data_IF_258484732686
#
_entry.id   IF_258484732686
#
_cell.length_a   1.000
_cell.length_b   1.000
_cell.length_c   1.000
_cell.angle_alpha   90.00
_cell.angle_beta   90.00
_cell.angle_gamma   90.00
#
_symmetry.space_group_name_H-M   'P 1'
#
loop_
_entity.id
_entity.type
_entity.pdbx_description
1 polymer ?
#
# COMPACT_ATOMS: atom_id res chain seq x y z
N UNK A 1 -30.70 8.74 57.36
CA UNK A 1 -29.84 7.53 56.87
C UNK A 1 -30.09 7.30 55.38
N UNK A 2 -31.12 7.42 54.93
CA UNK A 2 -31.67 7.04 53.75
C UNK A 2 -30.45 8.10 52.44
N UNK A 3 -30.66 9.34 52.90
CA UNK A 3 -29.95 10.40 51.63
C UNK A 3 -28.70 10.47 51.92
N UNK A 4 -27.84 10.33 53.50
CA UNK A 4 -26.14 9.92 53.99
C UNK A 4 -25.75 8.11 52.84
N UNK A 5 -26.78 7.52 53.06
CA UNK A 5 -26.19 6.57 52.22
C UNK A 5 -26.17 6.42 50.79
N UNK A 6 -27.11 7.18 50.36
CA UNK A 6 -27.28 7.10 48.70
C UNK A 6 -25.92 8.27 48.03
N UNK A 7 -25.48 9.49 49.40
CA UNK A 7 -24.39 9.96 48.97
C UNK A 7 -22.87 9.64 49.19
N UNK A 8 -22.84 8.35 50.50
CA UNK A 8 -21.63 7.89 50.12
C UNK A 8 -21.64 6.76 49.00
N UNK A 9 -22.73 6.32 48.08
CA UNK A 9 -22.64 5.12 47.27
C UNK A 9 -22.84 6.17 45.95
N UNK A 10 -22.80 7.38 45.74
CA UNK A 10 -22.83 7.96 44.37
C UNK A 10 -20.96 8.54 44.66
N UNK A 11 -20.30 8.87 46.01
CA UNK A 11 -19.17 9.21 46.52
C UNK A 11 -18.14 8.05 46.17
N UNK A 12 -19.04 6.96 46.07
CA UNK A 12 -18.02 6.02 46.21
C UNK A 12 -17.88 5.32 44.75
N UNK A 13 -18.93 5.81 43.85
CA UNK A 13 -19.09 5.75 41.89
C UNK A 13 -18.15 6.52 41.33
N UNK A 14 -17.96 7.89 41.90
CA UNK A 14 -17.21 9.01 41.33
C UNK A 14 -16.16 8.75 41.37
N UNK A 15 -15.43 8.17 42.92
CA UNK A 15 -13.98 7.57 43.83
C UNK A 15 -13.55 6.78 42.44
N UNK A 16 -13.93 5.72 42.66
CA UNK A 16 -14.03 4.65 41.86
C UNK A 16 -13.68 4.68 40.06
N UNK A 17 -14.26 5.71 39.31
CA UNK A 17 -14.24 6.17 38.25
C UNK A 17 -13.73 7.04 37.82
N UNK A 18 -13.11 7.92 38.99
CA UNK A 18 -11.69 8.81 38.79
C UNK A 18 -10.49 8.27 38.65
N UNK A 19 -10.16 6.93 39.21
CA UNK A 19 -8.89 5.93 39.91
C UNK A 19 -9.00 5.26 38.22
N UNK A 20 -9.70 4.60 37.79
CA UNK A 20 -10.30 4.35 36.56
C UNK A 20 -9.41 5.10 35.63
N UNK A 21 -10.11 6.25 35.31
CA UNK A 21 -9.45 7.25 34.21
C UNK A 21 -7.87 7.77 34.37
N UNK A 22 -7.61 7.94 35.78
CA UNK A 22 -5.82 7.98 36.02
C UNK A 22 -4.89 6.99 35.34
N UNK A 23 -5.44 5.59 36.24
CA UNK A 23 -4.83 4.85 35.34
C UNK A 23 -4.31 4.52 33.89
N UNK A 24 -5.90 4.86 33.02
CA UNK A 24 -5.62 5.00 31.26
C UNK A 24 -4.48 6.17 30.95
N UNK A 25 -4.73 7.20 31.82
CA UNK A 25 -4.06 8.76 31.73
C UNK A 25 -2.33 7.91 31.98
N UNK A 26 -2.04 7.24 33.04
CA UNK A 26 -0.65 7.03 33.10
C UNK A 26 -0.05 6.14 32.12
N UNK A 27 -1.02 4.87 31.47
CA UNK A 27 -1.34 4.10 30.37
C UNK A 27 -0.51 4.86 29.25
N UNK A 28 -1.34 5.99 29.10
CA UNK A 28 -1.08 6.56 27.88
C UNK A 28 0.22 7.45 27.86
N UNK A 29 0.19 8.20 28.96
CA UNK A 29 1.64 9.09 28.77
C UNK A 29 3.04 7.69 28.65
N UNK A 30 2.72 6.72 29.57
CA UNK A 30 3.94 5.21 29.22
C UNK A 30 4.09 5.36 27.69
N UNK A 31 2.84 5.04 27.19
CA UNK A 31 2.89 5.01 25.55
C UNK A 31 3.68 6.23 24.79
N UNK A 32 2.92 7.17 25.24
CA UNK A 32 3.52 8.60 24.20
C UNK A 32 4.78 8.40 24.51
N UNK A 33 5.68 8.70 25.99
CA UNK A 33 7.09 8.33 25.87
C UNK A 33 7.75 7.60 24.80
N UNK A 34 6.88 6.36 25.02
CA UNK A 34 7.39 5.18 24.51
C UNK A 34 7.03 5.59 23.14
N UNK A 35 7.01 6.73 21.82
CA UNK A 35 6.62 6.63 21.08
C UNK A 35 5.86 5.96 20.44
N UNK A 36 4.54 5.40 21.38
CA UNK A 36 3.47 4.58 20.21
C UNK A 36 2.13 5.33 20.28
N UNK A 37 2.23 6.17 19.86
CA UNK A 37 1.22 7.19 19.41
C UNK A 37 -0.47 6.86 19.67
N UNK A 38 -0.38 5.42 18.85
CA UNK A 38 -1.36 4.37 18.57
C UNK A 38 -2.34 4.18 20.16
N UNK A 39 -1.58 3.67 20.80
CA UNK A 39 -2.16 3.16 21.96
C UNK A 39 -2.27 4.44 23.32
N UNK A 40 -1.16 5.33 22.83
CA UNK A 40 -1.76 6.38 24.02
C UNK A 40 -2.93 7.05 23.44
N UNK A 41 -3.26 7.34 21.85
CA UNK A 41 -4.50 8.03 21.89
C UNK A 41 -5.79 6.77 21.84
N UNK A 42 -5.70 5.62 22.10
CA UNK A 42 -6.78 4.70 22.55
C UNK A 42 -6.61 4.93 23.89
N UNK A 43 -5.65 4.77 25.06
CA UNK A 43 -5.33 5.14 25.97
C UNK A 43 -6.30 6.33 27.22
N UNK A 44 -5.20 7.88 25.72
CA UNK A 44 -6.18 8.68 26.50
C UNK A 44 -7.42 8.57 26.17
N UNK A 45 -8.12 8.66 25.13
CA UNK A 45 -9.49 8.71 24.20
C UNK A 45 -10.47 7.59 25.49
N UNK A 46 -9.88 6.60 26.25
CA UNK A 46 -10.44 6.25 27.56
C UNK A 46 -10.40 6.45 28.73
N UNK A 47 -9.18 7.42 28.78
CA UNK A 47 -9.41 8.22 30.21
C UNK A 47 -10.22 9.96 30.22
N UNK A 48 -10.37 10.18 28.74
CA UNK A 48 -11.28 11.43 28.63
C UNK A 48 -12.61 10.72 28.69
N UNK A 49 -12.81 9.85 28.18
CA UNK A 49 -14.15 9.17 28.28
C UNK A 49 -15.13 9.03 29.64
N UNK A 50 -13.68 8.38 30.72
CA UNK A 50 -14.08 8.32 32.03
C UNK A 50 -14.64 9.64 32.85
N UNK A 51 -13.60 10.94 32.02
CA UNK A 51 -13.65 12.18 32.63
C UNK A 51 -13.49 13.31 31.27
N UNK A 52 -14.36 14.08 31.13
CA UNK A 52 -14.67 14.47 29.60
C UNK A 52 -14.05 15.91 30.16
N UNK A 53 -14.40 16.16 31.37
CA UNK A 53 -13.88 17.68 31.72
C UNK A 53 -12.13 17.80 32.22
N UNK A 54 -11.60 16.91 32.52
CA UNK A 54 -10.45 16.62 32.92
C UNK A 54 -9.34 17.60 31.79
N UNK A 55 -8.72 18.69 32.00
CA UNK A 55 -7.89 19.47 30.84
C UNK A 55 -6.44 19.03 30.39
N UNK A 56 -5.98 18.11 31.66
CA UNK A 56 -4.78 17.81 31.31
C UNK A 56 -4.69 16.31 30.17
N UNK A 57 -5.93 15.56 30.56
CA UNK A 57 -6.05 14.31 29.34
C UNK A 57 -6.60 14.99 28.52
N UNK A 58 -7.32 15.49 27.93
CA UNK A 58 -7.89 16.51 26.86
C UNK A 58 -6.41 17.04 25.75
N UNK A 59 -5.46 17.44 26.73
CA UNK A 59 -4.26 18.02 26.34
C UNK A 59 -3.62 16.79 25.60
N UNK A 60 -3.37 16.02 26.51
CA UNK A 60 -2.31 14.67 26.21
C UNK A 60 -3.21 14.16 24.95
N UNK A 61 -4.41 13.82 24.79
CA UNK A 61 -4.97 13.45 23.87
C UNK A 61 -5.06 14.34 22.76
N UNK A 62 -5.07 15.62 22.46
CA UNK A 62 -4.91 16.40 21.51
C UNK A 62 -3.61 16.37 20.66
N UNK A 63 -2.80 16.43 21.83
CA UNK A 63 -1.04 16.19 21.70
C UNK A 63 -0.88 14.89 20.95
N UNK A 64 -1.25 14.29 21.48
CA UNK A 64 -1.38 12.46 20.58
C UNK A 64 -2.06 12.73 19.21
N UNK A 65 -2.74 13.21 19.14
CA UNK A 65 -3.73 13.32 17.76
C UNK A 65 -2.87 14.60 16.57
N UNK A 66 -1.93 15.29 17.31
CA UNK A 66 -0.83 16.11 16.13
C UNK A 66 0.10 15.17 16.49
N UNK A 67 0.73 14.43 16.85
CA UNK A 67 1.82 13.17 16.59
C UNK A 67 1.50 12.18 15.60
N UNK A 68 -0.14 12.34 15.77
CA UNK A 68 -0.94 11.02 14.27
C UNK A 68 -1.48 12.32 13.10
N UNK A 69 -1.08 13.43 13.25
CA UNK A 69 -1.02 14.12 12.05
C UNK A 69 -2.94 14.34 11.86
N UNK A 70 -3.39 14.22 13.19
CA UNK A 70 -5.18 14.39 12.54
C UNK A 70 -5.60 15.85 13.17
N UNK A 71 -4.52 16.87 12.54
CA UNK A 71 -4.73 18.24 13.54
C UNK A 71 -5.57 19.02 13.34
N UNK A 72 -6.79 18.67 12.54
CA UNK A 72 -8.41 19.14 12.45
C UNK A 72 -8.60 18.87 14.14
N UNK A 73 -8.71 17.66 14.37
CA UNK A 73 -9.35 17.01 15.61
C UNK A 73 -8.24 17.08 16.62
N UNK A 74 -7.25 17.98 16.77
CA UNK A 74 -6.38 18.19 17.72
C UNK A 74 -6.65 19.57 17.54
N UNK A 75 -7.02 20.43 17.11
CA UNK A 75 -7.09 21.78 17.19
C UNK A 75 -8.72 21.87 17.59
N UNK A 76 -9.56 20.97 17.51
CA UNK A 76 -10.79 20.87 18.18
C UNK A 76 -10.65 21.07 19.58
N UNK A 77 -10.08 19.70 19.81
CA UNK A 77 -9.44 19.72 21.25
C UNK A 77 -8.97 20.49 22.16
N UNK A 78 -7.73 21.31 21.46
CA UNK A 78 -7.37 22.36 22.22
C UNK A 78 -8.40 23.43 22.36
N UNK A 79 -9.67 23.97 21.22
CA UNK A 79 -9.72 24.81 21.71
C UNK A 79 -10.90 24.55 22.50
N UNK A 80 -11.24 23.28 22.75
CA UNK A 80 -12.37 22.72 23.86
C UNK A 80 -11.11 22.62 25.16
N UNK A 81 -10.20 22.69 25.50
CA UNK A 81 -9.21 22.97 26.72
C UNK A 81 -9.43 24.34 26.90
N UNK A 82 -9.42 25.55 25.82
CA UNK A 82 -9.14 26.66 26.48
C UNK A 82 -10.79 27.43 27.11
N UNK A 83 -12.04 26.83 26.31
CA UNK A 83 -13.26 26.96 26.97
C UNK A 83 -13.16 26.31 27.92
N UNK A 84 -12.66 25.04 28.67
CA UNK A 84 -13.15 24.44 29.48
C UNK A 84 -12.34 24.83 31.33
N UNK A 85 -10.72 25.55 30.31
CA UNK A 85 -10.17 25.37 31.75
C UNK A 85 -8.81 26.84 31.18
N UNK A 86 -9.73 27.82 31.21
CA UNK A 86 -9.18 28.98 29.92
C UNK A 86 -7.69 29.40 31.20
N UNK A 87 -7.51 29.36 32.42
CA UNK A 87 -6.09 29.43 33.64
C UNK A 87 -5.23 28.38 33.52
N UNK A 88 -5.58 27.56 32.73
CA UNK A 88 -5.14 26.35 32.88
C UNK A 88 -3.68 26.29 32.04
N UNK A 89 -2.55 25.46 33.08
CA UNK A 89 -1.26 25.39 32.24
C UNK A 89 -1.20 24.52 30.97
N UNK A 90 -2.35 23.38 30.51
CA UNK A 90 -2.73 23.21 29.26
C UNK A 90 -3.86 23.81 28.44
N UNK A 91 -4.18 24.81 28.72
CA UNK A 91 -5.04 25.88 28.17
C UNK A 91 -3.78 27.11 27.16
N UNK A 92 -3.04 27.65 28.43
CA UNK A 92 -1.99 28.34 27.63
C UNK A 92 -1.00 27.39 26.22
N UNK A 93 -0.89 25.85 26.61
CA UNK A 93 -0.08 25.44 25.78
C UNK A 93 -0.47 25.13 24.86
N UNK A 94 -2.03 25.11 24.62
CA UNK A 94 -3.08 24.78 23.76
C UNK A 94 -3.40 26.08 22.72
N UNK A 95 -3.37 27.25 23.20
CA UNK A 95 -3.14 28.13 22.33
C UNK A 95 -1.70 28.38 21.75
N UNK A 96 -0.39 27.58 21.26
CA UNK A 96 0.96 27.59 21.41
C UNK A 96 0.40 26.88 19.97
N UNK A 97 -0.32 25.72 20.54
CA UNK A 97 0.07 24.77 19.55
C UNK A 97 -1.49 24.45 18.48
N UNK A 98 -2.40 25.48 18.65
CA UNK A 98 -3.23 26.26 17.07
C UNK A 98 -2.39 26.82 16.64
N UNK A 99 -1.87 27.82 17.09
CA UNK A 99 -0.29 29.14 16.62
C UNK A 99 0.30 27.94 15.85
N UNK A 100 1.13 26.71 16.16
CA UNK A 100 1.99 26.38 15.38
C UNK A 100 0.82 24.96 14.27
N UNK A 101 -0.40 24.76 14.22
CA UNK A 101 -1.40 24.09 13.77
C UNK A 101 -1.64 24.83 12.37
N UNK A 102 -2.11 26.22 12.85
CA UNK A 102 -2.23 27.16 11.90
C UNK A 102 -1.30 28.19 11.35
N UNK A 103 0.11 28.20 12.01
CA UNK A 103 1.08 27.85 10.85
C UNK A 103 1.67 27.02 10.15
N UNK A 104 1.10 25.78 10.39
CA UNK A 104 1.96 24.45 9.31
C UNK A 104 0.34 24.51 8.28
N UNK A 105 -0.59 25.45 8.66
CA UNK A 105 -1.95 25.47 7.34
C UNK A 105 -1.65 27.03 6.46
N UNK A 106 -0.93 28.11 7.43
CA UNK A 106 -0.59 28.95 6.85
C UNK A 106 0.05 28.96 5.67
N UNK A 107 1.42 28.21 6.32
CA UNK A 107 2.37 27.82 5.17
C UNK A 107 1.64 26.33 3.82
N UNK A 108 0.84 26.17 4.40
CA UNK A 108 -0.02 25.67 2.53
C UNK A 108 -1.07 26.07 2.34
N UNK A 109 -1.97 27.52 2.74
CA UNK A 109 -2.85 27.98 2.49
C UNK A 109 -3.25 28.09 1.27
N UNK A 110 -4.39 28.08 0.40
CA UNK A 110 -4.92 28.44 -0.48
C UNK A 110 -5.57 29.71 -1.00
N UNK A 111 -5.12 30.69 -1.58
CA UNK A 111 -5.78 31.77 -2.51
C UNK A 111 -6.42 31.09 -3.79
N UNK A 112 -7.86 31.03 -3.92
CA UNK A 112 -8.97 30.33 -4.98
C UNK A 112 -9.05 31.03 -5.64
N UNK A 113 -7.97 31.31 -7.00
CA UNK A 113 -8.98 31.52 -8.23
C UNK A 113 -7.58 30.99 -9.33
N UNK A 114 -7.34 29.86 -10.27
CA UNK A 114 -6.14 29.93 -11.17
C UNK A 114 -4.94 29.71 -10.90
N UNK A 115 -4.75 29.37 -10.98
CA UNK A 115 -3.01 29.06 -11.60
C UNK A 115 -2.26 28.17 -10.55
N UNK A 116 -1.50 27.24 -10.19
CA UNK A 116 -1.12 26.00 -10.15
C UNK A 116 -0.69 25.78 -8.50
N UNK A 117 -0.72 24.29 -8.19
CA UNK A 117 -0.34 24.14 -6.60
C UNK A 117 1.23 24.05 -6.69
N UNK A 118 1.55 24.16 -5.14
CA UNK A 118 3.35 24.43 -5.46
C UNK A 118 3.98 23.30 -5.50
N UNK A 119 4.79 23.40 -6.46
CA UNK A 119 5.90 21.96 -6.80
C UNK A 119 6.79 21.63 -5.54
N UNK A 120 7.24 20.34 -5.94
CA UNK A 120 8.74 20.01 -5.59
C UNK A 120 9.61 21.04 -6.47
N UNK A 121 9.92 21.67 -6.14
CA UNK A 121 11.41 22.63 -7.07
C UNK A 121 10.60 22.07 -8.83
N UNK A 122 9.68 22.93 -9.52
CA UNK A 122 9.24 22.43 -11.03
C UNK A 122 8.62 21.35 -11.29
N UNK A 123 8.86 20.33 -10.21
CA UNK A 123 7.68 19.06 -11.44
C UNK A 123 6.18 18.99 -11.23
N UNK A 124 5.74 19.99 -10.51
CA UNK A 124 3.93 19.91 -10.64
C UNK A 124 3.49 18.66 -10.06
N UNK A 125 1.95 18.64 -10.43
CA UNK A 125 0.91 17.99 -9.86
C UNK A 125 1.58 16.32 -10.21
N UNK A 126 1.46 15.80 -9.76
CA UNK A 126 1.74 14.21 -9.49
C UNK A 126 0.67 13.19 -8.86
N UNK A 127 1.48 11.56 -8.52
CA UNK A 127 0.59 10.73 -7.62
C UNK A 127 1.70 9.94 -7.30
N UNK A 128 2.64 10.09 -6.78
CA UNK A 128 3.62 9.45 -6.05
C UNK A 128 3.58 8.68 -5.08
N UNK A 129 2.52 8.90 -4.36
CA UNK A 129 1.86 8.60 -2.86
C UNK A 129 0.86 7.23 -3.46
N UNK A 130 0.58 7.06 -4.81
CA UNK A 130 0.00 5.62 -5.58
C UNK A 130 1.00 4.88 -6.50
N UNK A 131 2.51 5.38 -6.56
CA UNK A 131 3.47 4.58 -6.93
C UNK A 131 4.34 3.73 -6.41
N UNK A 132 4.08 3.36 -4.87
CA UNK A 132 4.50 2.86 -3.78
C UNK A 132 4.34 1.49 -3.99
N UNK A 133 5.48 0.29 -3.77
CA UNK A 133 5.23 -0.83 -3.41
C UNK A 133 5.13 -1.25 -1.65
N UNK A 134 4.08 -1.41 -1.37
CA UNK A 134 4.27 -1.47 0.09
C UNK A 134 4.78 0.11 1.20
N UNK A 135 4.65 0.68 0.22
CA UNK A 135 5.05 2.40 1.08
C UNK A 135 6.03 2.67 0.60
N UNK A 136 7.26 1.84 -0.23
CA UNK A 136 8.37 2.00 -0.67
C UNK A 136 8.23 2.61 -1.79
N UNK A 137 9.63 3.04 -2.72
CA UNK A 137 9.95 3.85 -4.14
C UNK A 137 10.57 2.44 -4.40
N UNK A 138 10.16 1.83 -5.75
CA UNK A 138 11.03 0.67 -6.28
C UNK A 138 11.29 1.71 -7.78
N UNK A 139 12.13 1.07 -8.07
CA UNK A 139 12.88 1.86 -9.25
C UNK A 139 14.19 1.20 -9.76
N UNK A 140 14.31 1.54 -11.32
CA UNK A 140 15.47 1.05 -11.72
C UNK A 140 16.78 1.70 -11.35
N UNK A 141 17.85 1.24 -11.46
CA UNK A 141 19.35 1.74 -10.90
C UNK A 141 19.37 2.90 -12.02
N UNK A 142 19.68 3.85 -11.37
CA UNK A 142 19.86 4.98 -12.90
C UNK A 142 21.28 4.79 -13.72
N UNK A 143 21.89 4.22 -12.74
CA UNK A 143 23.14 3.50 -13.48
C UNK A 143 23.49 2.36 -14.43
N UNK A 144 22.26 1.65 -14.77
CA UNK A 144 21.78 1.00 -15.77
C UNK A 144 21.36 1.17 -16.61
N UNK A 145 21.27 2.39 -16.95
CA UNK A 145 20.71 2.81 -18.19
C UNK A 145 21.82 2.71 -19.54
N UNK A 146 21.23 2.59 -20.99
CA UNK A 146 20.26 2.28 -21.38
C UNK A 146 19.57 0.82 -20.89
N UNK A 147 18.12 0.60 -20.19
CA UNK A 147 17.70 -0.14 -20.20
C UNK A 147 17.90 -0.76 -21.59
N UNK A 148 17.93 -2.84 -21.05
CA UNK A 148 17.72 -3.25 -22.65
C UNK A 148 16.64 -3.84 -23.11
N UNK A 149 15.69 -3.78 -23.89
CA UNK A 149 14.23 -4.06 -24.19
C UNK A 149 14.45 -5.17 -25.52
N UNK A 150 13.85 -6.22 -24.96
CA UNK A 150 13.40 -7.79 -26.13
C UNK A 150 12.24 -7.77 -26.38
N UNK A 151 12.05 -7.23 -27.52
CA UNK A 151 10.63 -7.49 -28.38
C UNK A 151 10.50 -8.71 -29.38
N UNK A 152 10.08 -9.40 -28.82
CA UNK A 152 10.19 -11.55 -29.86
C UNK A 152 9.51 -10.86 -30.98
N UNK A 153 9.28 -12.06 -31.76
CA UNK A 153 9.18 -12.44 -33.02
C UNK A 153 7.91 -12.72 -32.87
N UNK A 154 6.61 -12.24 -32.78
CA UNK A 154 4.59 -12.74 -32.37
C UNK A 154 4.53 -13.60 -34.01
N UNK A 155 5.02 -13.69 -34.92
CA UNK A 155 4.06 -13.20 -36.39
C UNK A 155 2.90 -14.56 -35.88
N UNK A 156 3.66 -15.41 -35.68
CA UNK A 156 2.84 -17.25 -35.21
C UNK A 156 2.00 -17.20 -34.06
N UNK A 157 1.59 -16.25 -33.07
CA UNK A 157 0.79 -15.75 -32.05
C UNK A 157 -0.38 -15.38 -33.08
N UNK A 158 -1.13 -16.31 -32.25
CA UNK A 158 -2.96 -16.07 -33.20
C UNK A 158 -3.52 -14.43 -32.33
N UNK A 159 -4.23 -14.15 -33.18
CA UNK A 159 -4.45 -12.29 -33.26
C UNK A 159 -3.09 -11.58 -33.43
N UNK A 160 -1.88 -11.82 -33.30
CA UNK A 160 -0.99 -10.70 -33.59
C UNK A 160 -0.89 -9.90 -34.83
N UNK A 161 -0.83 -8.91 -34.76
CA UNK A 161 -0.60 -8.25 -36.17
C UNK A 161 0.59 -7.01 -35.86
N UNK A 162 1.03 -7.09 -37.50
CA UNK A 162 1.93 -6.90 -37.23
C UNK A 162 2.82 -5.01 -36.86
N UNK A 163 1.40 -4.39 -36.62
CA UNK A 163 1.12 -2.75 -36.06
C UNK A 163 1.65 -3.47 -34.59
N UNK A 164 1.58 -4.06 -34.11
CA UNK A 164 1.19 -4.42 -32.51
C UNK A 164 3.12 -3.95 -32.14
N UNK A 165 3.90 -4.41 -32.93
CA UNK A 165 5.04 -4.13 -32.50
C UNK A 165 5.58 -2.64 -32.70
N UNK A 166 5.23 -1.86 -33.46
CA UNK A 166 5.20 -0.68 -33.46
C UNK A 166 5.04 0.05 -32.72
N UNK A 167 3.34 -0.26 -32.01
CA UNK A 167 3.07 0.62 -31.06
C UNK A 167 3.82 0.55 -29.49
N UNK A 168 4.27 -0.52 -29.73
CA UNK A 168 5.09 -0.98 -28.21
C UNK A 168 6.36 -0.01 -28.73
N UNK A 169 7.37 -0.09 -29.89
CA UNK A 169 8.17 0.89 -29.76
C UNK A 169 7.95 2.58 -29.71
N UNK A 170 6.51 3.03 -30.46
CA UNK A 170 6.25 4.20 -30.33
C UNK A 170 5.77 4.46 -28.76
N UNK A 171 5.38 3.86 -28.06
CA UNK A 171 4.71 3.81 -26.67
C UNK A 171 6.18 3.69 -25.63
N UNK A 172 7.41 3.24 -26.13
CA UNK A 172 8.35 3.44 -25.39
C UNK A 172 9.11 4.88 -25.62
N UNK A 173 9.18 5.12 -26.95
CA UNK A 173 9.57 6.41 -27.65
C UNK A 173 8.72 7.52 -26.79
N UNK A 174 7.54 7.36 -27.13
CA UNK A 174 6.93 8.70 -26.31
C UNK A 174 7.07 8.76 -24.90
N UNK A 175 6.98 7.59 -23.96
CA UNK A 175 8.17 7.40 -22.33
C UNK A 175 8.91 8.54 -22.12
N UNK A 176 10.40 7.95 -23.63
CA UNK A 176 11.28 8.69 -23.35
C UNK A 176 11.39 10.03 -23.94
N UNK A 177 10.74 10.14 -24.67
CA UNK A 177 10.43 12.09 -25.29
C UNK A 177 10.15 12.58 -24.12
N UNK A 178 9.25 12.05 -23.08
CA UNK A 178 8.64 13.21 -22.03
C UNK A 178 9.28 12.79 -20.99
N UNK A 179 10.46 12.16 -20.47
CA UNK A 179 10.79 11.95 -19.34
C UNK A 179 12.72 12.81 -20.06
N UNK A 180 12.59 13.34 -20.87
CA UNK A 180 13.56 14.56 -21.23
C UNK A 180 14.60 13.62 -21.31
N UNK A 181 15.42 12.29 -21.67
CA UNK A 181 15.70 11.60 -21.59
C UNK A 181 16.41 11.10 -20.54
N UNK A 182 15.58 11.47 -19.27
CA UNK A 182 16.28 10.47 -18.03
C UNK A 182 16.08 9.45 -17.92
N UNK A 183 15.22 8.73 -18.87
CA UNK A 183 14.96 6.89 -19.14
C UNK A 183 15.65 7.03 -20.52
N UNK A 184 16.45 5.62 -20.78
CA UNK A 184 16.53 5.14 -21.90
C UNK A 184 16.26 3.71 -21.81
N UNK A 185 16.44 3.29 -23.64
CA UNK A 185 16.87 1.46 -23.85
C UNK A 185 16.70 1.91 -25.00
N UNK A 186 17.62 0.36 -25.22
CA UNK A 186 18.36 -0.06 -26.75
C UNK A 186 17.64 -1.58 -26.81
N UNK A 187 17.54 -1.90 -27.91
CA UNK A 187 16.70 -3.03 -28.33
C UNK A 187 17.53 -4.69 -28.58
N UNK A 188 17.43 -5.43 -27.64
CA UNK A 188 17.92 -6.80 -27.61
C UNK A 188 17.75 -7.89 -28.82
N UNK A 189 17.97 -8.67 -29.08
CA UNK A 189 17.72 -10.01 -29.99
C UNK A 189 17.34 -11.20 -28.97
N UNK A 190 17.85 -11.15 -27.88
CA UNK A 190 17.62 -11.81 -26.84
C UNK A 190 17.40 -11.90 -26.10
N UNK A 191 16.03 -12.57 -25.15
CA UNK A 191 15.65 -12.56 -23.82
C UNK A 191 16.44 -12.15 -22.47
N UNK A 192 17.34 -13.77 -22.45
CA UNK A 192 17.69 -12.94 -21.51
C UNK A 192 18.92 -12.08 -21.28
N UNK A 193 19.29 -11.40 -22.33
CA UNK A 193 20.28 -10.62 -22.35
C UNK A 193 18.72 -8.80 -21.76
N UNK A 194 17.77 -8.84 -22.12
CA UNK A 194 16.39 -8.12 -21.55
C UNK A 194 16.69 -7.94 -20.32
N UNK A 195 16.33 -6.61 -19.78
CA UNK A 195 15.90 -5.97 -18.13
C UNK A 195 14.48 -5.67 -18.58
N UNK A 196 13.76 -5.46 -20.08
CA UNK A 196 12.57 -5.37 -19.94
C UNK A 196 11.88 -6.90 -21.11
N UNK A 197 11.22 -7.32 -21.16
CA UNK A 197 10.74 -8.37 -21.74
C UNK A 197 8.86 -8.09 -22.16
N UNK A 198 8.54 -7.59 -23.66
CA UNK A 198 7.55 -7.80 -23.92
C UNK A 198 6.95 -8.93 -24.91
N UNK A 199 5.75 -9.52 -24.37
CA UNK A 199 5.07 -10.79 -24.73
C UNK A 199 3.84 -10.47 -25.09
N UNK A 200 3.48 -11.03 -26.52
CA UNK A 200 2.06 -11.28 -26.56
C UNK A 200 2.07 -12.49 -27.14
N UNK A 201 0.53 -12.16 -26.45
CA UNK A 201 -0.38 -13.92 -25.78
C UNK A 201 -1.42 -13.93 -26.39
N UNK A 202 -2.35 -14.95 -27.04
CA UNK A 202 -3.69 -15.22 -27.48
C UNK A 202 -4.53 -14.09 -26.20
N UNK A 203 -4.75 -14.87 -25.15
CA UNK A 203 -5.21 -14.65 -23.77
C UNK A 203 -4.32 -14.58 -22.89
N UNK A 204 -3.79 -13.23 -21.78
CA UNK A 204 -3.73 -13.29 -20.71
C UNK A 204 -4.16 -14.51 -19.96
N UNK A 205 -3.02 -14.90 -19.12
CA UNK A 205 -4.18 -16.01 -17.95
C UNK A 205 -4.01 -16.07 -16.47
N UNK A 206 -5.31 -14.65 -16.83
CA UNK A 206 -5.85 -14.55 -15.04
C UNK A 206 -6.35 -15.60 -14.61
N UNK A 207 -6.34 -16.69 -14.52
CA UNK A 207 -6.98 -18.14 -13.88
C UNK A 207 -5.88 -17.89 -12.32
N UNK A 208 -5.44 -17.47 -11.80
CA UNK A 208 -4.61 -17.32 -10.68
C UNK A 208 -5.09 -15.15 -10.07
N UNK A 209 -5.11 -14.67 -11.24
CA UNK A 209 -5.16 -13.08 -10.49
C UNK A 209 -6.83 -13.25 -10.31
N UNK A 210 -7.74 -14.07 -11.12
CA UNK A 210 -9.32 -13.52 -11.12
C UNK A 210 -9.40 -12.11 -11.29
N UNK A 211 -8.93 -11.83 -11.95
CA UNK A 211 -9.15 -10.21 -12.80
C UNK A 211 -10.16 -10.83 -13.59
N UNK A 212 -11.17 -10.43 -14.20
CA UNK A 212 -11.84 -10.79 -15.66
C UNK A 212 -10.75 -10.50 -16.90
N UNK A 213 -11.44 -10.08 -17.81
CA UNK A 213 -9.92 -9.67 -19.24
C UNK A 213 -9.68 -8.79 -18.68
N UNK A 214 -8.09 -9.20 -18.97
CA UNK A 214 -6.67 -7.93 -18.91
C UNK A 214 -6.36 -7.85 -20.48
N UNK A 215 -5.70 -6.68 -20.73
CA UNK A 215 -5.24 -6.67 -21.97
C UNK A 215 -4.03 -6.18 -22.09
N UNK A 216 -3.19 -6.19 -21.33
CA UNK A 216 -2.05 -5.74 -20.30
C UNK A 216 -1.59 -6.39 -18.88
N UNK A 217 -0.44 -6.86 -18.89
CA UNK A 217 0.15 -7.15 -17.41
C UNK A 217 1.80 -7.13 -17.17
N UNK A 218 1.84 -6.13 -16.62
CA UNK A 218 3.58 -6.14 -16.29
C UNK A 218 3.36 -6.99 -14.69
N UNK A 219 4.54 -7.63 -15.10
CA UNK A 219 5.27 -8.21 -13.56
C UNK A 219 7.12 -8.34 -13.75
N UNK A 220 7.40 -8.14 -11.84
CA UNK A 220 8.54 -7.52 -12.08
C UNK A 220 8.83 -8.62 -10.96
N UNK A 221 10.93 -8.37 -10.79
CA UNK A 221 11.54 -8.99 -10.41
C UNK A 221 12.55 -7.84 -9.41
N UNK A 222 12.18 -7.54 -8.24
CA UNK A 222 12.54 -6.71 -7.08
C UNK A 222 13.58 -7.35 -6.36
N UNK A 223 14.68 -6.58 -5.76
CA UNK A 223 15.47 -7.07 -5.48
C UNK A 223 15.77 -5.96 -4.19
N UNK A 224 15.17 -6.27 -2.94
CA UNK A 224 15.12 -4.86 -2.13
C UNK A 224 13.87 -3.86 -2.51
N UNK A 225 14.63 -2.83 -2.86
CA UNK A 225 13.70 -1.44 -3.79
C UNK A 225 14.52 -1.50 -5.24
N UNK A 226 14.93 -2.34 -5.61
CA UNK A 226 15.41 -1.90 -6.69
C UNK A 226 15.01 -2.92 -8.17
N UNK A 227 14.37 -2.47 -9.25
CA UNK A 227 14.12 -3.38 -10.31
C UNK A 227 14.96 -3.94 -11.14
N UNK A 228 14.87 -5.13 -11.44
CA UNK A 228 16.37 -5.85 -11.87
C UNK A 228 15.40 -6.43 -13.04
N UNK A 229 14.15 -6.65 -13.74
CA UNK A 229 13.73 -7.41 -14.70
C UNK A 229 11.82 -6.81 -14.30
N UNK A 230 11.40 -6.37 -15.44
CA UNK A 230 9.87 -6.59 -16.02
C UNK A 230 9.55 -7.62 -17.03
N UNK A 231 8.38 -7.84 -17.04
CA UNK A 231 7.83 -8.49 -17.99
C UNK A 231 6.52 -8.16 -18.50
N UNK A 232 6.41 -7.55 -19.46
CA UNK A 232 4.92 -6.81 -20.03
C UNK A 232 4.48 -8.13 -20.58
N UNK A 233 3.28 -8.51 -20.40
CA UNK A 233 2.30 -9.46 -21.50
C UNK A 233 1.33 -8.44 -21.91
N UNK A 234 1.09 -9.24 -23.17
CA UNK A 234 -0.45 -8.34 -23.87
C UNK A 234 -1.09 -9.34 -24.45
N UNK A 235 -1.96 -9.50 -24.17
CA UNK A 235 -3.69 -10.21 -24.91
C UNK A 235 -3.35 -9.39 -26.21
N UNK A 236 -3.71 -10.23 -26.85
CA UNK A 236 -3.43 -10.36 -28.37
C UNK A 236 -5.29 -10.02 -28.88
N UNK A 237 -6.31 -10.26 -28.39
CA UNK A 237 -7.05 -10.52 -28.92
C UNK A 237 -8.06 -10.42 -27.74
N UNK A 238 -9.69 -9.85 -27.70
CA UNK A 238 -10.26 -9.62 -26.87
C UNK A 238 -11.61 -11.31 -26.72
N UNK A 239 -12.28 -11.44 -25.65
CA UNK A 239 -12.54 -12.37 -25.05
C UNK A 239 -13.51 -13.24 -26.27
N UNK A 240 -14.36 -11.79 -26.67
CA UNK A 240 -14.73 -12.39 -27.73
C UNK A 240 -13.97 -12.43 -29.71
N UNK A 241 -13.08 -12.80 -29.20
CA UNK A 241 -11.87 -13.26 -30.23
C UNK A 241 -11.81 -11.97 -31.43
N UNK A 242 -12.21 -10.67 -31.24
CA UNK A 242 -11.60 -9.88 -31.51
C UNK A 242 -10.47 -9.28 -31.48
N UNK A 243 -9.77 -8.72 -32.24
CA UNK A 243 -8.35 -7.94 -32.67
C UNK A 243 -8.80 -6.73 -32.27
N UNK A 244 -7.48 -6.45 -31.40
CA UNK A 244 -7.05 -5.03 -30.62
C UNK A 244 -6.80 -4.42 -31.95
N UNK A 245 -7.57 -3.02 -31.90
CA UNK A 245 -6.56 -1.46 -32.63
C UNK A 245 -5.27 -1.79 -32.39
N UNK A 246 -4.91 -0.57 -33.12
CA UNK A 246 -3.00 -0.21 -32.94
C UNK A 246 -3.57 0.92 -31.68
N UNK A 247 -4.44 1.60 -31.84
CA UNK A 247 -5.14 2.19 -30.31
C UNK A 247 -4.76 1.79 -29.26
N UNK A 248 -5.61 0.88 -29.25
CA UNK A 248 -5.92 -0.22 -28.21
C UNK A 248 -4.19 -0.66 -27.48
N UNK A 249 -3.67 -1.86 -28.12
CA UNK A 249 -2.39 -1.78 -27.77
C UNK A 249 -1.06 -0.75 -27.11
N UNK A 250 -1.18 0.18 -27.93
CA UNK A 250 -0.59 1.32 -27.96
C UNK A 250 -1.14 1.82 -26.31
N UNK A 251 -2.34 2.01 -26.13
CA UNK A 251 -2.68 2.61 -24.84
C UNK A 251 -2.23 1.44 -23.87
N UNK A 252 -2.74 0.66 -24.44
CA UNK A 252 -2.55 -0.76 -22.82
C UNK A 252 -1.10 -0.68 -22.33
N UNK A 253 -0.14 -0.80 -23.73
CA UNK A 253 1.41 -0.93 -23.18
C UNK A 253 1.80 0.40 -22.82
N UNK A 254 1.62 1.41 -23.10
CA UNK A 254 1.50 2.79 -22.31
C UNK A 254 1.45 2.98 -21.00
N UNK A 255 0.35 2.15 -20.92
CA UNK A 255 0.11 1.93 -19.31
C UNK A 255 1.40 1.08 -18.53
N UNK A 256 1.23 -0.34 -19.00
CA UNK A 256 2.50 -1.28 -18.53
C UNK A 256 3.96 -1.07 -18.44
N UNK A 257 4.15 0.37 -19.55
CA UNK A 257 5.51 0.83 -19.69
C UNK A 257 5.26 1.45 -18.15
N UNK A 258 4.32 2.27 -17.92
CA UNK A 258 4.47 2.82 -16.28
C UNK A 258 4.97 1.82 -15.42
N UNK A 259 4.11 1.06 -15.31
CA UNK A 259 4.36 0.08 -14.38
C UNK A 259 5.98 -0.65 -14.13
N UNK A 260 6.23 -0.75 -15.69
CA UNK A 260 7.84 -1.54 -16.05
C UNK A 260 8.64 -0.52 -15.63
N UNK A 261 8.33 0.93 -15.25
CA UNK A 261 9.41 2.16 -14.54
C UNK A 261 9.25 2.30 -13.41
N UNK A 262 8.73 1.61 -12.75
CA UNK A 262 8.73 1.94 -11.24
C UNK A 262 7.03 2.55 -10.61
N UNK A 263 6.11 2.29 -11.40
CA UNK A 263 5.14 2.89 -10.62
C UNK A 263 4.07 1.79 -10.61
N UNK A 264 3.85 1.34 -8.91
CA UNK A 264 3.64 -0.13 -8.55
C UNK A 264 2.47 -0.15 -8.25
N UNK A 265 1.79 0.94 -8.02
CA UNK A 265 -0.20 1.34 -8.60
C UNK A 265 -0.66 2.41 -9.59
N UNK A 266 -1.75 2.66 -9.48
CA UNK A 266 -2.70 3.77 -10.17
C UNK A 266 -2.45 5.03 -9.70
N UNK A 267 -3.00 5.68 -11.09
CA UNK A 267 -3.26 7.19 -11.03
C UNK A 267 -5.21 7.07 -10.27
N UNK A 268 -5.46 7.98 -9.63
CA UNK A 268 -6.56 8.54 -9.17
C UNK A 268 -7.68 8.80 -10.40
N UNK A 269 -6.70 9.65 -10.70
CA UNK A 269 -7.30 10.94 -12.12
C UNK A 269 -7.37 9.91 -13.46
N UNK A 270 -8.77 9.52 -13.90
CA UNK A 270 -9.14 9.05 -15.06
C UNK A 270 -8.59 9.55 -16.55
N UNK A 271 -7.88 10.55 -16.62
CA UNK A 271 -7.32 11.62 -17.38
C UNK A 271 -5.69 11.45 -17.88
N UNK A 272 -5.67 10.36 -16.91
CA UNK A 272 -3.84 9.51 -16.26
C UNK A 272 -3.80 8.12 -17.43
N UNK A 273 -2.73 8.25 -17.67
CA UNK A 273 -2.15 6.86 -18.40
C UNK A 273 -2.27 5.76 -17.39
N UNK A 274 -2.08 5.99 -16.07
CA UNK A 274 -2.03 4.91 -14.66
C UNK A 274 -3.06 4.35 -14.55
N UNK A 275 -4.24 5.15 -15.10
CA UNK A 275 -5.96 5.30 -14.41
C UNK A 275 -6.17 3.83 -15.15
N UNK A 276 -6.99 3.00 -14.46
CA UNK A 276 -7.10 1.88 -14.58
C UNK A 276 -8.62 1.70 -15.55
N UNK A 277 -8.52 2.09 -16.80
CA UNK A 277 -9.35 1.56 -17.47
C UNK A 277 -9.55 0.15 -18.33
N UNK A 278 -10.78 -0.17 -18.43
CA UNK A 278 -11.69 -1.39 -19.15
C UNK A 278 -11.32 -1.00 -20.32
N UNK A 279 -10.61 -1.53 -21.20
CA UNK A 279 -10.60 -1.38 -22.71
C UNK A 279 -12.49 -1.54 -23.44
N UNK A 280 -12.93 -0.50 -23.95
CA UNK A 280 -13.86 -0.79 -24.48
C UNK A 280 -14.78 0.44 -24.43
N UNK A 281 -14.82 1.11 -22.88
CA UNK A 281 -16.06 1.81 -22.32
C UNK A 281 -16.00 3.21 -22.57
N UNK A 282 -14.92 4.21 -23.36
CA UNK A 282 -15.13 5.02 -24.09
C UNK A 282 -13.41 4.96 -25.06
N UNK A 283 -13.69 5.70 -26.07
CA UNK A 283 -12.10 6.62 -27.24
C UNK A 283 -12.10 8.04 -25.87
N UNK A 284 -11.53 7.86 -24.68
CA UNK A 284 -11.01 8.90 -23.99
C UNK A 284 -9.84 8.94 -24.90
N UNK A 285 -9.64 10.48 -25.24
CA UNK A 285 -8.06 10.99 -25.69
C UNK A 285 -7.23 10.87 -24.45
N UNK A 286 -7.20 9.49 -24.27
CA UNK A 286 -5.59 9.41 -23.17
C UNK A 286 -4.97 10.01 -23.67
N UNK A 287 -4.72 11.35 -23.03
CA UNK A 287 -3.26 12.01 -23.37
C UNK A 287 -2.30 11.92 -22.32
N UNK A 288 -1.14 11.32 -22.48
CA UNK A 288 -0.01 11.61 -21.74
C UNK A 288 0.20 12.86 -20.49
N UNK A 289 -0.80 12.54 -19.34
CA UNK A 289 -0.70 13.31 -18.31
C UNK A 289 0.68 14.47 -17.97
N UNK A 290 1.04 15.76 -17.67
CA UNK A 290 1.60 16.09 -16.90
C UNK A 290 2.30 15.03 -16.07
N UNK A 291 1.09 14.65 -15.17
CA UNK A 291 0.77 13.62 -14.05
C UNK A 291 2.28 12.82 -14.24
N UNK A 292 1.61 11.97 -15.13
CA UNK A 292 2.40 10.48 -15.28
C UNK A 292 3.88 11.31 -15.38
N UNK A 293 4.25 11.97 -16.18
CA UNK A 293 5.61 12.27 -16.38
C UNK A 293 6.06 12.69 -15.15
N UNK A 294 5.46 13.67 -14.60
CA UNK A 294 6.06 14.30 -13.08
C UNK A 294 6.16 12.97 -12.01
N UNK A 295 5.34 12.00 -11.75
CA UNK A 295 5.35 11.28 -10.70
C UNK A 295 6.68 9.92 -11.23
N UNK A 296 7.18 9.54 -12.19
CA UNK A 296 7.96 9.18 -12.47
C UNK A 296 9.45 10.24 -12.49
N UNK A 297 9.41 11.57 -13.04
CA UNK A 297 10.35 12.50 -12.58
C UNK A 297 10.76 12.45 -11.25
N UNK A 298 9.73 12.75 -10.33
CA UNK A 298 9.90 12.63 -8.93
C UNK A 298 10.34 10.95 -8.09
N UNK A 299 9.42 10.07 -9.03
CA UNK A 299 10.54 8.84 -8.64
C UNK A 299 11.74 8.50 -8.72
N UNK A 300 12.46 9.20 -9.63
CA UNK A 300 14.04 8.96 -10.05
C UNK A 300 14.75 10.23 -9.37
N UNK A 301 13.96 11.15 -8.75
CA UNK A 301 14.60 12.17 -7.95
C UNK A 301 14.66 11.74 -6.26
N UNK A 302 13.79 11.10 -6.47
CA UNK A 302 13.74 11.25 -4.35
C UNK A 302 14.89 9.85 -4.08
N UNK A 303 15.81 9.80 -2.70
CA UNK A 303 16.64 8.92 -2.77
C UNK A 303 16.10 7.31 -2.71
N UNK A 304 16.86 6.24 -2.90
CA UNK A 304 16.05 5.31 -2.80
C UNK A 304 16.09 4.72 -1.87
N UNK A 305 16.63 5.31 -0.57
CA UNK A 305 16.05 4.32 0.77
C UNK A 305 15.11 5.03 1.54
N UNK A 306 14.08 4.58 1.02
CA UNK A 306 13.20 5.04 2.45
C UNK A 306 12.92 4.40 3.74
N UNK A 307 14.27 3.33 4.26
CA UNK A 307 14.32 2.64 5.72
C UNK A 307 14.83 3.56 6.44
N UNK A 308 15.03 5.36 6.33
CA UNK A 308 16.48 5.77 7.04
C UNK A 308 15.97 7.70 6.92
N UNK A 309 15.18 7.87 8.04
CA UNK A 309 15.55 9.11 8.47
C UNK A 309 16.21 8.85 9.91
N UNK A 310 17.68 9.36 9.95
CA UNK A 310 18.36 8.98 11.46
C UNK A 310 17.97 10.37 12.44
N UNK A 311 17.15 10.29 13.28
CA UNK A 311 16.62 11.12 14.60
C UNK A 311 17.51 11.92 14.59
N UNK A 312 19.34 11.59 14.62
CA UNK A 312 20.52 12.27 15.23
C UNK A 312 20.94 12.99 14.33
N UNK A 313 20.48 13.29 13.26
CA UNK A 313 20.87 14.22 12.61
C UNK A 313 20.06 15.54 12.06
N UNK A 314 18.91 15.04 13.08
CA UNK A 314 18.30 16.84 13.00
C UNK A 314 18.87 17.34 14.09
N UNK A 315 19.49 17.37 14.96
CA UNK A 315 20.27 17.86 15.92
C UNK A 315 21.45 18.66 15.50
N UNK A 316 21.66 18.70 14.11
CA UNK A 316 22.74 19.58 13.57
C UNK A 316 21.86 20.39 12.51
N UNK A 317 21.60 21.59 12.61
CA UNK A 317 21.19 23.05 12.40
C UNK A 317 21.31 23.33 10.65
N UNK A 318 21.48 21.99 9.94
CA UNK A 318 21.62 22.20 8.49
C UNK A 318 20.42 21.42 7.56
N UNK A 319 19.09 21.74 7.72
CA UNK A 319 18.24 20.87 7.16
C UNK A 319 17.85 21.71 5.69
N UNK A 320 18.29 21.26 4.70
CA UNK A 320 17.80 21.57 3.49
C UNK A 320 16.27 21.52 3.31
N UNK A 321 15.16 22.48 2.72
CA UNK A 321 14.16 22.88 2.56
C UNK A 321 13.51 21.43 1.47
N UNK A 322 13.97 20.65 1.29
CA UNK A 322 13.27 19.56 0.11
C UNK A 322 13.10 18.71 0.48
N UNK A 323 12.64 17.96 1.33
CA UNK A 323 12.61 17.06 2.18
C UNK A 323 10.76 16.68 2.15
N UNK A 324 10.43 15.72 1.13
CA UNK A 324 9.11 15.28 1.34
C UNK A 324 8.02 14.87 2.26
N UNK A 325 7.06 15.10 2.80
CA UNK A 325 6.20 14.87 3.49
C UNK A 325 5.17 14.09 2.59
N UNK A 326 5.29 13.35 2.67
CA UNK A 326 4.00 12.42 2.03
C UNK A 326 2.83 12.51 3.21
N UNK A 327 1.53 12.66 2.57
CA UNK A 327 0.31 12.83 4.04
C UNK A 327 0.65 11.82 4.65
N UNK A 328 0.15 11.74 5.89
CA UNK A 328 0.31 10.04 7.23
C UNK A 328 -0.57 9.67 6.76
N UNK A 329 0.53 8.39 7.50
CA UNK A 329 -0.29 6.72 6.63
C UNK A 329 -1.73 6.55 6.98
N UNK A 330 -2.44 7.23 7.99
CA UNK A 330 -3.51 6.97 8.29
C UNK A 330 -4.51 7.20 6.97
N UNK A 331 -4.37 8.98 6.95
CA UNK A 331 -5.11 9.35 5.93
C UNK A 331 -5.03 8.97 4.37
N UNK A 332 -3.80 8.35 3.85
CA UNK A 332 -3.58 7.50 2.75
C UNK A 332 -4.60 5.87 2.89
N UNK A 333 -4.37 5.21 4.03
CA UNK A 333 -5.17 4.08 4.17
C UNK A 333 -6.73 4.25 4.55
N UNK A 334 -6.95 5.42 4.72
CA UNK A 334 -8.62 5.48 4.47
C UNK A 334 -9.25 6.20 3.56
N UNK A 335 -8.18 6.65 2.71
CA UNK A 335 -8.57 6.63 0.60
C UNK A 335 -8.62 5.14 0.09
N UNK A 336 -7.19 4.57 0.49
CA UNK A 336 -7.34 3.10 -0.19
C UNK A 336 -8.48 2.21 0.36
N UNK A 337 -9.39 2.52 1.60
CA UNK A 337 -10.28 2.23 1.84
C UNK A 337 -11.77 2.44 1.48
N UNK A 338 -11.67 3.85 0.99
CA UNK A 338 -12.75 4.37 0.23
C UNK A 338 -12.86 4.17 -0.89
N UNK A 339 -11.88 4.06 -1.81
CA UNK A 339 -11.99 3.56 -3.20
C UNK A 339 -12.35 2.01 -3.58
N UNK A 340 -11.62 1.06 -2.17
CA UNK A 340 -12.07 -0.20 -2.59
C UNK A 340 -13.39 -0.33 -2.01
N UNK A 341 -14.22 0.68 -1.40
CA UNK A 341 -15.26 0.31 -0.77
C UNK A 341 -16.27 0.65 -2.79
N UNK A 342 -15.83 1.96 -3.41
CA UNK A 342 -16.48 2.32 -4.19
C UNK A 342 -16.18 1.16 -5.61
N UNK A 343 -14.90 0.38 -5.28
CA UNK A 343 -15.23 -0.77 -6.25
C UNK A 343 -16.07 -2.18 -6.24
N UNK A 344 -16.29 -1.96 -5.13
CA UNK A 344 -17.55 -3.33 -4.42
C UNK A 344 -18.51 -2.71 -4.87
N UNK A 345 -19.21 -1.59 -4.49
CA UNK A 345 -19.93 -1.13 -5.17
C UNK A 345 -20.33 -1.35 -6.81
N UNK A 346 -19.71 -0.66 -7.45
CA UNK A 346 -19.20 -0.73 -8.65
C UNK A 346 -19.20 -2.40 -9.36
N UNK A 347 -18.70 -3.41 -8.68
CA UNK A 347 -18.73 -4.46 -9.04
C UNK A 347 -18.67 -5.46 -8.09
N UNK A 348 -19.94 -5.81 -7.42
CA UNK A 348 -20.26 -6.09 -6.47
C UNK A 348 -20.13 -7.81 -7.12
N UNK A 349 -19.78 -8.48 -7.84
CA UNK A 349 -20.04 -9.75 -8.49
C UNK A 349 -18.53 -9.88 -8.78
N UNK A 350 -17.81 -9.59 -8.19
CA UNK A 350 -16.46 -9.70 -8.60
C UNK A 350 -15.31 -10.35 -7.68
N UNK A 351 -14.79 -11.16 -7.13
CA UNK A 351 -14.00 -11.49 -6.36
C UNK A 351 -12.79 -10.54 -5.99
N UNK A 352 -12.16 -9.88 -7.20
CA UNK A 352 -11.19 -9.33 -6.85
C UNK A 352 -11.69 -7.60 -5.99
N UNK A 353 -13.11 -7.37 -6.05
CA UNK A 353 -13.45 -5.94 -5.88
C UNK A 353 -13.24 -6.41 -4.15
N UNK A 354 -13.99 -7.24 -3.64
CA UNK A 354 -14.03 -7.85 -2.34
C UNK A 354 -12.55 -7.77 -1.93
N UNK A 355 -11.47 -8.62 -2.20
CA UNK A 355 -9.69 -9.07 -2.24
C UNK A 355 -9.64 -7.51 -1.85
N UNK A 356 -9.54 -6.89 -3.38
CA UNK A 356 -9.06 -5.21 -2.58
C UNK A 356 -9.70 -4.29 -1.17
N UNK A 357 -11.24 -4.72 -1.31
CA UNK A 357 -11.71 -4.49 0.16
C UNK A 357 -11.05 -5.10 1.20
N UNK A 358 -10.82 -5.98 1.53
CA UNK A 358 -10.32 -6.74 2.59
C UNK A 358 -8.49 -6.57 2.80
N UNK A 359 -7.71 -6.55 1.44
CA UNK A 359 -6.76 -5.82 1.41
C UNK A 359 -6.45 -4.22 2.59
N UNK A 360 -7.45 -3.47 1.45
CA UNK A 360 -7.67 -2.35 2.56
C UNK A 360 -7.71 -2.20 4.11
N UNK A 361 -8.86 -2.90 4.30
CA UNK A 361 -9.08 -3.14 5.52
C UNK A 361 -7.87 -3.61 6.62
N UNK A 362 -6.82 -4.91 5.65
CA UNK A 362 -5.73 -5.53 6.43
C UNK A 362 -4.77 -4.59 6.76
N UNK A 363 -4.79 -3.62 5.70
CA UNK A 363 -3.48 -2.28 5.73
C UNK A 363 -3.83 -1.46 6.62
N UNK A 364 -5.07 -1.59 7.31
CA UNK A 364 -5.49 -0.79 8.14
C UNK A 364 -5.53 -1.44 9.94
N UNK A 365 -5.54 -2.31 9.57
CA UNK A 365 -4.87 -3.55 10.53
C UNK A 365 -6.41 -3.84 10.76
N UNK A 366 -7.45 -3.56 10.44
CA UNK A 366 -9.02 -3.91 10.76
C UNK A 366 -9.11 -5.40 10.13
N UNK A 367 -8.35 -6.52 11.13
CA UNK A 367 -8.39 -7.93 10.41
C UNK A 367 -9.63 -8.70 10.12
N UNK A 368 -10.45 -8.45 11.10
CA UNK A 368 -12.08 -9.26 10.93
C UNK A 368 -12.53 -8.80 10.11
N UNK A 369 -12.53 -6.76 9.70
CA UNK A 369 -13.38 -6.47 8.76
C UNK A 369 -12.44 -7.39 7.17
N UNK A 370 -11.41 -7.34 7.71
CA UNK A 370 -10.32 -8.10 5.91
C UNK A 370 -11.08 -9.61 6.00
N UNK A 371 -11.21 -10.40 7.32
CA UNK A 371 -11.17 -11.85 6.75
C UNK A 371 -12.86 -11.81 6.32
N UNK A 372 -14.02 -11.00 6.69
CA UNK A 372 -15.23 -10.95 6.44
C UNK A 372 -15.32 -10.69 4.62
N UNK A 373 -14.14 -9.50 4.36
CA UNK A 373 -14.35 -9.60 2.49
C UNK A 373 -13.52 -10.54 1.86
N UNK A 374 -12.40 -11.17 2.28
CA UNK A 374 -11.99 -12.24 1.69
C UNK A 374 -12.75 -13.46 1.77
N UNK A 375 -13.81 -13.74 2.90
CA UNK A 375 -14.82 -14.96 2.45
C UNK A 375 -15.99 -14.33 1.32
N UNK A 376 -16.30 -13.68 1.36
CA UNK A 376 -17.39 -12.81 0.33
C UNK A 376 -16.70 -12.87 -1.02
N UNK A 377 -15.28 -12.49 -1.23
CA UNK A 377 -14.27 -12.87 -2.06
C UNK A 377 -14.08 -14.43 -2.69
N UNK A 378 -14.36 -15.27 -1.85
CA UNK A 378 -14.25 -16.86 -2.08
C UNK A 378 -15.85 -17.36 -1.73
N UNK A 379 -16.62 -16.60 -1.78
CA UNK A 379 -17.85 -17.21 -1.94
C UNK A 379 -18.70 -17.06 -3.26
N UNK A 380 -17.57 -16.27 -4.08
CA UNK A 380 -18.05 -16.06 -5.39
C UNK A 380 -17.07 -16.78 -6.40
N UNK A 381 -15.49 -16.71 -5.83
CA UNK A 381 -14.63 -17.71 -6.56
C UNK A 381 -14.62 -18.34 -5.51
N UNK A 382 -14.56 -19.92 -5.45
CA UNK A 382 -13.51 -20.71 -4.14
C UNK A 382 -12.65 -20.52 -4.30
N UNK A 383 -11.73 -20.76 -5.68
CA UNK A 383 -10.55 -21.25 -6.29
C UNK A 383 -9.27 -19.08 -6.53
N UNK A 384 -10.22 -18.55 -5.69
CA UNK A 384 -9.13 -16.90 -5.91
C UNK A 384 -8.30 -17.08 -5.07
N UNK A 385 -7.00 -17.63 -5.33
CA UNK A 385 -5.75 -17.34 -4.81
C UNK A 385 -5.70 -16.60 -3.90
N UNK A 386 -5.71 -15.08 -4.43
CA UNK A 386 -5.21 -13.94 -3.45
C UNK A 386 -5.87 -13.85 -2.57
N UNK A 387 -7.15 -13.82 -2.69
CA UNK A 387 -8.42 -13.65 -1.68
C UNK A 387 -8.12 -14.74 -0.19
N UNK A 388 -7.92 -16.54 -0.93
CA UNK A 388 -7.58 -17.14 0.05
C UNK A 388 -5.86 -17.10 1.42
N UNK A 389 -4.82 -16.41 0.36
CA UNK A 389 -4.13 -15.76 0.90
C UNK A 389 -4.05 -14.53 1.67
N UNK A 390 -4.83 -13.38 1.16
CA UNK A 390 -4.99 -12.56 2.68
C UNK A 390 -5.85 -13.10 3.47
N UNK A 391 -6.94 -14.19 3.14
CA UNK A 391 -7.82 -14.88 5.08
C UNK A 391 -6.50 -15.30 5.44
N UNK A 392 -5.76 -15.79 5.18
CA UNK A 392 -4.55 -16.83 5.51
C UNK A 392 -3.73 -15.79 6.17
N UNK A 393 -3.87 -14.97 5.74
CA UNK A 393 -2.58 -14.23 6.64
C UNK A 393 -3.51 -13.30 7.90
N UNK A 394 -4.86 -12.71 7.53
CA UNK A 394 -5.65 -12.38 8.46
C UNK A 394 -5.79 -13.10 9.60
N UNK A 395 -6.14 -14.58 9.37
CA UNK A 395 -6.19 -15.25 10.54
C UNK A 395 -4.68 -15.82 11.08
N UNK A 396 -3.96 -15.31 10.61
CA UNK A 396 -2.53 -15.40 11.57
C UNK A 396 -2.61 -14.08 12.33
N UNK A 397 -2.57 -13.04 11.98
CA UNK A 397 -2.78 -11.77 12.51
C UNK A 397 -3.81 -11.56 13.65
N UNK A 398 -4.63 -12.13 13.41
CA UNK A 398 -5.80 -12.53 14.59
C UNK A 398 -5.45 -13.33 15.59
N UNK A 399 -4.59 -13.85 15.60
CA UNK A 399 -4.51 -15.05 15.95
C UNK A 399 -4.57 -16.63 15.84
N UNK A 400 -5.70 -16.87 14.68
CA UNK A 400 -6.56 -17.73 14.28
C UNK A 400 -5.77 -18.82 13.47
N UNK A 401 -5.02 -19.55 14.57
CA UNK A 401 -3.91 -20.70 13.72
C UNK A 401 -4.64 -21.93 13.02
N UNK A 402 -5.65 -22.35 13.77
CA UNK A 402 -6.18 -23.30 12.71
C UNK A 402 -6.87 -23.01 11.66
N UNK A 403 -7.43 -21.65 11.06
CA UNK A 403 -8.18 -21.18 9.98
C UNK A 403 -6.69 -20.99 9.00
N UNK A 404 -5.89 -20.07 9.59
CA UNK A 404 -4.89 -19.95 8.83
C UNK A 404 -4.05 -20.86 8.23
N UNK A 405 -3.45 -21.75 9.28
CA UNK A 405 -3.52 -23.32 8.66
C UNK A 405 -3.80 -23.75 7.68
N UNK A 406 -5.30 -23.94 8.08
CA UNK A 406 -6.20 -24.52 6.78
C UNK A 406 -6.06 -23.63 5.32
N UNK A 407 -5.89 -22.65 5.36
CA UNK A 407 -6.18 -21.69 4.38
C UNK A 407 -4.44 -21.81 3.50
N UNK A 408 -3.35 -21.71 4.27
CA UNK A 408 -2.10 -21.93 3.77
C UNK A 408 -1.84 -23.58 3.03
N UNK A 409 -2.81 -24.78 3.57
CA UNK A 409 -2.45 -25.52 3.18
C UNK A 409 -3.47 -25.65 1.78
N UNK A 410 -4.31 -25.35 2.05
CA UNK A 410 -5.38 -24.98 0.43
C UNK A 410 -4.56 -24.63 -0.61
N UNK A 411 -3.89 -23.32 -0.29
CA UNK A 411 -2.52 -22.43 -1.31
C UNK A 411 -1.89 -24.00 -1.64
N UNK A 412 -1.01 -24.54 -1.04
CA UNK A 412 0.31 -25.36 -1.16
C UNK A 412 -0.81 -26.71 -2.07
N UNK A 413 -1.36 -27.04 -1.95
CA UNK A 413 -2.37 -27.75 -2.61
C UNK A 413 -2.63 -27.34 -4.21
N UNK A 414 -2.61 -26.17 -3.96
CA UNK A 414 -3.04 -25.78 -5.69
C UNK A 414 -2.11 -25.01 -6.45
N UNK A 415 -0.70 -24.99 -5.41
CA UNK A 415 0.90 -24.61 -6.62
C UNK A 415 1.69 -25.30 -5.29
N UNK A 416 2.07 -26.35 -5.13
CA UNK A 416 3.04 -27.31 -5.01
C UNK A 416 4.18 -27.25 -4.70
N UNK A 417 4.54 -26.23 -5.76
CA UNK A 417 6.01 -25.87 -6.36
C UNK A 417 6.28 -24.21 -5.55
N UNK A 418 5.18 -23.94 -5.02
CA UNK A 418 5.62 -22.49 -4.77
C UNK A 418 6.28 -22.27 -3.45
N UNK A 419 6.92 -21.69 -3.43
CA UNK A 419 8.11 -22.08 -2.23
C UNK A 419 7.34 -20.78 -1.22
N UNK A 420 6.68 -19.31 -1.60
CA UNK A 420 6.21 -18.60 -0.71
C UNK A 420 5.15 -18.97 0.10
N UNK A 421 4.38 -20.02 -0.31
CA UNK A 421 3.50 -20.48 0.46
C UNK A 421 3.40 -21.66 1.69
N UNK A 422 4.85 -22.50 0.72
CA UNK A 422 5.48 -23.42 2.47
C UNK A 422 5.71 -22.76 3.09
N UNK A 423 6.52 -21.88 2.62
CA UNK A 423 7.18 -20.85 3.80
C UNK A 423 6.61 -20.08 4.92
N UNK A 424 5.52 -19.42 4.41
CA UNK A 424 3.91 -19.19 4.88
C UNK A 424 3.55 -19.96 6.20
N UNK A 425 3.23 -21.19 5.90
CA UNK A 425 3.18 -22.02 7.00
C UNK A 425 3.95 -22.55 7.63
N UNK A 426 5.50 -22.74 7.29
CA UNK A 426 6.30 -23.05 7.63
C UNK A 426 6.52 -22.51 8.86
N UNK A 427 6.43 -20.93 8.67
CA UNK A 427 7.14 -20.04 9.31
C UNK A 427 5.83 -19.58 10.88
N UNK A 428 4.96 -19.75 10.44
CA UNK A 428 3.24 -20.08 11.16
C UNK A 428 3.74 -21.04 12.17
N UNK A 429 3.95 -22.47 11.43
CA UNK A 429 4.01 -23.47 12.80
C UNK A 429 5.53 -22.97 13.60
N UNK A 430 6.37 -22.53 12.94
CA UNK A 430 7.56 -22.12 13.91
C UNK A 430 7.33 -20.98 14.95
N UNK A 431 6.39 -20.51 14.69
CA UNK A 431 5.94 -19.04 15.50
C UNK A 431 5.13 -19.57 16.77
N UNK A 432 4.21 -21.05 16.66
CA UNK A 432 3.44 -22.28 17.23
C UNK A 432 4.53 -22.78 17.89
N UNK A 433 6.10 -22.97 17.93
CA UNK A 433 6.95 -24.15 18.29
C UNK A 433 6.42 -25.59 17.68
N UNK A 434 5.65 -25.69 16.60
CA UNK A 434 5.57 -26.67 15.43
C UNK A 434 6.80 -26.94 14.79
N UNK A 435 7.53 -27.63 15.80
CA UNK A 435 8.79 -27.63 14.33
C UNK A 435 8.95 -28.61 13.85
N UNK A 436 8.42 -29.88 13.98
CA UNK A 436 8.12 -31.05 13.33
C UNK A 436 6.59 -30.79 12.35
N UNK A 437 6.31 -29.78 12.46
CA UNK A 437 4.74 -29.48 11.58
C UNK A 437 5.78 -28.79 10.61
N UNK A 438 6.29 -27.68 10.70
CA UNK A 438 7.37 -27.17 10.07
C UNK A 438 8.28 -28.05 8.93
N UNK A 439 9.07 -28.48 9.63
CA UNK A 439 9.83 -29.59 8.97
C UNK A 439 8.87 -30.79 7.78
N UNK A 440 8.35 -31.08 8.39
CA UNK A 440 7.27 -31.67 7.70
C UNK A 440 7.11 -30.86 6.10
N UNK A 441 7.05 -29.82 6.10
CA UNK A 441 6.38 -28.50 5.14
C UNK A 441 7.38 -28.53 4.29
N UNK A 442 8.16 -28.20 5.14
CA UNK A 442 9.75 -28.01 4.23
C UNK A 442 9.95 -29.09 3.17
N UNK A 443 10.42 -30.66 4.03
CA UNK A 443 10.34 -31.50 2.87
C UNK A 443 9.63 -32.02 2.08
N UNK A 444 8.13 -31.26 2.23
CA UNK A 444 7.25 -31.47 1.23
C UNK A 444 7.84 -30.79 -0.22
N UNK A 445 7.51 -29.12 0.58
CA UNK A 445 8.75 -28.56 -0.64
C UNK A 445 9.53 -28.93 -1.58
N UNK A 446 10.74 -29.06 -0.96
CA UNK A 446 11.78 -29.88 -1.15
C UNK A 446 11.35 -31.12 -2.26
N UNK A 447 10.74 -31.73 -1.75
CA UNK A 447 10.03 -33.14 -2.73
C UNK A 447 9.51 -32.88 -3.82
N UNK A 448 8.63 -31.15 -3.67
CA UNK A 448 7.85 -30.85 -4.77
C UNK A 448 8.63 -30.12 -5.95
N UNK A 449 9.40 -29.39 -5.49
CA UNK A 449 10.83 -28.54 -6.00
C UNK A 449 12.15 -28.66 -5.39
N UNK A 450 12.90 -29.39 -5.93
CA UNK A 450 14.43 -29.74 -5.76
C UNK A 450 14.92 -28.47 -5.24
N UNK A 451 14.69 -27.66 -6.36
CA UNK A 451 15.41 -26.15 -6.32
C UNK A 451 15.49 -25.23 -5.32
N UNK A 452 13.96 -25.67 -4.33
CA UNK A 452 13.96 -25.07 -3.12
C UNK A 452 14.72 -25.56 -2.25
N UNK A 453 15.57 -26.42 -2.26
CA UNK A 453 16.97 -26.41 -1.17
C UNK A 453 17.73 -25.66 -1.51
N UNK A 454 17.83 -25.27 -2.40
CA UNK A 454 18.75 -23.81 -2.36
C UNK A 454 18.60 -22.79 -2.10
N UNK A 455 17.64 -21.94 -2.07
CA UNK A 455 16.30 -20.66 -1.42
C UNK A 455 17.13 -20.98 -0.18
N UNK A 456 17.54 -19.50 0.39
CA UNK A 456 18.39 -18.97 1.64
C UNK A 456 17.32 -19.31 2.80
N UNK A 457 15.96 -18.33 2.67
CA UNK A 457 14.77 -18.78 3.47
C UNK A 457 13.99 -19.65 4.25
N UNK A 458 14.59 -21.24 3.18
CA UNK A 458 14.10 -22.13 3.02
C UNK A 458 15.14 -23.18 4.13
N UNK A 459 16.66 -22.79 3.63
CA UNK A 459 17.90 -23.06 4.64
C UNK A 459 17.85 -22.59 5.76
N UNK A 460 17.58 -21.48 5.57
CA UNK A 460 17.72 -20.72 7.18
C UNK A 460 16.26 -21.17 8.06
N UNK A 461 15.68 -21.35 7.27
CA UNK A 461 14.35 -22.27 8.55
C UNK A 461 14.39 -23.21 8.73
N UNK A 462 15.08 -24.59 7.73
CA UNK A 462 15.37 -25.53 8.07
C UNK A 462 16.43 -25.78 9.19
N UNK A 463 17.24 -25.30 9.40
CA UNK A 463 17.94 -24.73 10.24
C UNK A 463 17.40 -24.66 11.82
N UNK A 464 16.99 -23.49 11.52
CA UNK A 464 16.17 -23.21 13.25
C UNK A 464 14.96 -24.35 13.13
N UNK A 465 14.21 -24.68 12.97
CA UNK A 465 13.30 -26.09 13.07
C UNK A 465 14.03 -27.03 13.48
N UNK A 466 15.28 -27.51 12.85
CA UNK A 466 15.69 -29.17 13.30
C UNK A 466 17.09 -28.86 14.86
N UNK A 467 16.55 -28.22 15.10
CA UNK A 467 17.68 -27.80 16.77
C UNK A 467 16.01 -27.82 17.62
#
# INVERSE_FOLDING_TARGET
MKNKLIILLLALIISANSAFAANYYESGKNFYKNKNYVQANLSFKKALSSDPYNADYRYYYAQTLVYLLRLDEAQKEYEKIIELAPLSSAAKLSVIAIANIQKYYAGNDIEDESESKPSIDGIGENYIDNALDGGLIVRWNLEKMPLKLYLGNYKDVSGYQSYYGSAVKRAFSDWINKLDGLMNYTLVSNPNDADIVIKFVPAIDTTNTGSGFISGLTSHHIKGNILKYANIEVSTMRPNKTIFTETDIYYTVLHEIGHALGIMGHSYNEDDVMYPVAIGKKSVNLVFSHRDVNTIKLLYKLDADISNFDAQKIAKKDFDKNSLVLGDSNSRLDKELQEAKDYVKRVPNHPIAWTSLGSAYNNKKQYYEAITNYKNALEIDANYLQAREGLADSYKDVGDVYNATTEYKNLITSDPKNINYSLKLALLYRSYNKYQDANMVLNYLINANPEARTNEDVKRLMLEVNK
#
